data_IF_676161387518
#
_entry.id   IF_676161387518
#
_cell.length_a   1.000
_cell.length_b   1.000
_cell.length_c   1.000
_cell.angle_alpha   90.00
_cell.angle_beta   90.00
_cell.angle_gamma   90.00
#
_symmetry.space_group_name_H-M   'P 1'
#
loop_
_entity.id
_entity.type
_entity.pdbx_description
1 polymer ?
#
# COMPACT_ATOMS: atom_id res chain seq x y z
N UNK A 1 -29.13 -28.03 -10.36
CA UNK A 1 -28.18 -27.71 -9.45
C UNK A 1 -27.58 -28.76 -8.57
N UNK A 2 -26.73 -29.15 -8.42
CA UNK A 2 -25.21 -29.60 -7.90
C UNK A 2 -24.92 -29.81 -6.99
N UNK A 3 -26.21 -30.65 -5.84
CA UNK A 3 -26.30 -30.79 -4.95
C UNK A 3 -24.61 -31.64 -4.27
N UNK A 4 -24.11 -32.49 -5.12
CA UNK A 4 -22.61 -32.85 -4.79
C UNK A 4 -21.28 -31.85 -4.39
N UNK A 5 -21.53 -30.46 -5.08
CA UNK A 5 -20.47 -29.95 -5.05
C UNK A 5 -20.70 -29.19 -3.69
N UNK A 6 -19.29 -29.74 -2.75
CA UNK A 6 -18.88 -28.94 -1.91
C UNK A 6 -17.88 -27.78 -1.73
N UNK A 7 -18.28 -26.66 -1.77
CA UNK A 7 -17.93 -25.13 -1.54
C UNK A 7 -17.31 -25.57 -0.21
N UNK A 8 -16.11 -24.62 -0.14
CA UNK A 8 -14.75 -24.98 0.84
C UNK A 8 -13.75 -23.51 0.72
N UNK A 9 -13.72 -23.22 1.79
CA UNK A 9 -12.95 -21.89 1.83
C UNK A 9 -11.56 -22.18 1.67
N UNK A 10 -10.97 -21.08 0.49
CA UNK A 10 -9.65 -21.50 0.45
C UNK A 10 -8.66 -20.84 1.42
N UNK A 11 -9.45 -19.94 2.04
CA UNK A 11 -8.60 -18.57 2.87
C UNK A 11 -7.27 -19.12 3.51
N UNK A 12 -7.92 -20.23 4.49
CA UNK A 12 -6.99 -20.80 5.64
C UNK A 12 -6.24 -21.46 4.89
N UNK A 13 -5.80 -21.36 3.70
CA UNK A 13 -4.16 -22.24 2.72
C UNK A 13 -3.69 -20.90 2.44
N UNK A 14 -4.27 -19.98 1.73
CA UNK A 14 -4.01 -19.11 1.42
C UNK A 14 -2.80 -17.95 2.31
N UNK A 15 -3.55 -17.60 3.15
CA UNK A 15 -3.37 -16.65 4.54
C UNK A 15 -2.37 -17.08 5.19
N UNK A 16 -1.47 -18.37 5.16
CA UNK A 16 -0.06 -18.20 5.74
C UNK A 16 0.91 -18.06 4.38
N UNK A 17 0.60 -18.58 2.92
CA UNK A 17 1.19 -18.04 1.71
C UNK A 17 2.02 -16.86 2.10
N UNK A 18 0.74 -15.75 1.93
CA UNK A 18 0.69 -14.79 2.08
C UNK A 18 1.43 -14.02 3.55
N UNK A 19 2.25 -14.57 4.51
CA UNK A 19 2.77 -13.71 5.76
C UNK A 19 3.82 -13.93 5.40
N UNK A 20 4.30 -15.15 4.93
CA UNK A 20 5.70 -15.41 4.13
C UNK A 20 6.48 -14.76 3.10
N UNK A 21 6.65 -13.67 2.95
CA UNK A 21 6.96 -13.02 1.57
C UNK A 21 8.19 -13.72 0.91
N UNK A 22 8.32 -13.75 -0.39
CA UNK A 22 9.70 -13.95 -1.35
C UNK A 22 10.43 -12.79 -1.19
N UNK A 23 11.69 -13.07 -2.09
CA UNK A 23 12.78 -11.62 -1.81
C UNK A 23 12.19 -10.32 -2.75
N UNK A 24 11.53 -11.05 -4.20
CA UNK A 24 10.74 -10.24 -4.37
C UNK A 24 9.87 -9.42 -4.26
N UNK A 25 8.63 -9.67 -3.35
CA UNK A 25 7.59 -9.43 -2.49
C UNK A 25 8.23 -8.09 -1.56
N UNK A 26 9.76 -8.42 -1.10
CA UNK A 26 10.23 -7.89 -0.25
C UNK A 26 10.57 -6.72 -1.08
N UNK A 27 11.43 -6.71 -1.88
CA UNK A 27 12.11 -5.73 -2.61
C UNK A 27 11.04 -4.69 -3.71
N UNK A 28 10.40 -5.35 -3.80
CA UNK A 28 8.55 -4.04 -4.06
C UNK A 28 8.17 -3.30 -2.83
N UNK A 29 8.00 -3.91 -1.64
CA UNK A 29 7.69 -3.27 -1.00
C UNK A 29 9.25 -2.43 -0.34
N UNK A 30 9.94 -2.82 -0.64
CA UNK A 30 11.25 -1.30 0.16
C UNK A 30 11.09 -0.09 -1.16
N UNK A 31 11.10 -0.72 -2.66
CA UNK A 31 10.65 0.37 -3.05
C UNK A 31 9.46 1.62 -3.02
N UNK A 32 8.38 0.42 -2.52
CA UNK A 32 7.25 1.24 -1.96
C UNK A 32 6.96 2.10 -0.79
N UNK A 33 7.89 1.81 0.01
CA UNK A 33 8.41 2.02 1.55
C UNK A 33 9.32 3.69 1.05
N UNK A 34 10.44 3.54 0.14
CA UNK A 34 11.06 4.53 -0.54
C UNK A 34 10.27 5.79 -0.96
N UNK A 35 9.54 5.38 -1.73
CA UNK A 35 8.37 6.38 -2.35
C UNK A 35 7.62 6.96 -1.04
N UNK A 36 7.11 6.06 -0.53
CA UNK A 36 6.51 6.77 0.93
C UNK A 36 6.80 7.93 1.48
N UNK A 37 8.54 7.73 1.74
CA UNK A 37 9.30 8.48 2.48
C UNK A 37 9.54 9.80 2.08
N UNK A 38 9.65 9.62 0.63
CA UNK A 38 9.08 10.83 -0.24
C UNK A 38 8.76 11.40 0.08
N UNK A 39 7.03 10.94 -0.62
CA UNK A 39 5.90 11.58 0.23
C UNK A 39 5.77 11.97 1.35
N UNK A 40 5.95 11.76 2.32
CA UNK A 40 6.11 12.23 3.50
C UNK A 40 7.07 13.32 3.55
N UNK A 41 8.60 13.60 3.38
CA UNK A 41 9.11 14.38 3.07
C UNK A 41 8.53 15.51 2.58
N UNK A 42 7.92 15.40 1.18
CA UNK A 42 7.31 16.47 0.61
C UNK A 42 6.12 17.37 1.00
N UNK A 43 5.43 16.66 2.23
CA UNK A 43 4.39 16.88 3.03
C UNK A 43 5.34 17.64 4.27
N UNK A 44 6.33 17.34 4.73
CA UNK A 44 6.72 18.31 5.51
C UNK A 44 7.57 19.65 5.00
N UNK A 45 8.22 19.79 3.95
CA UNK A 45 8.89 20.16 3.17
C UNK A 45 7.81 21.53 2.70
N UNK A 46 6.65 21.04 2.48
CA UNK A 46 5.40 22.17 2.10
C UNK A 46 4.18 22.48 2.79
N UNK A 47 4.47 21.91 3.53
CA UNK A 47 3.37 22.34 5.24
C UNK A 47 3.16 23.90 5.62
N UNK A 48 2.50 24.69 5.84
CA UNK A 48 2.30 25.86 6.27
C UNK A 48 1.05 26.24 6.77
N UNK A 49 1.06 27.02 7.81
CA UNK A 49 -0.54 27.74 8.59
C UNK A 49 -1.54 27.91 7.32
N UNK A 50 -2.49 28.33 7.41
CA UNK A 50 -3.54 28.21 6.29
C UNK A 50 -4.10 27.51 5.39
N UNK A 51 -3.07 26.08 5.19
CA UNK A 51 -3.40 25.26 3.95
C UNK A 51 -4.79 24.37 4.43
N UNK A 52 -5.29 23.59 3.64
CA UNK A 52 -6.39 22.88 3.99
C UNK A 52 -5.35 21.19 3.74
N UNK A 53 -6.15 20.37 4.52
CA UNK A 53 -5.86 19.06 4.60
C UNK A 53 -5.01 18.43 2.99
N UNK A 54 -6.97 18.49 2.16
CA UNK A 54 -6.09 17.94 0.82
C UNK A 54 -5.59 18.74 0.09
N UNK A 55 -5.34 20.42 0.17
CA UNK A 55 -3.81 20.76 -0.59
C UNK A 55 -2.42 20.38 -0.02
N UNK A 56 -2.46 19.84 1.28
CA UNK A 56 -1.32 19.51 1.65
C UNK A 56 -1.24 17.70 1.02
N UNK A 57 -2.45 16.95 0.91
CA UNK A 57 -2.36 15.21 0.45
C UNK A 57 -2.20 15.38 -0.81
N UNK A 58 -2.67 16.71 -1.73
CA UNK A 58 -1.94 16.70 -3.32
C UNK A 58 -0.27 16.89 -3.46
N UNK A 59 0.45 17.47 -2.28
CA UNK A 59 1.73 17.16 -2.48
C UNK A 59 2.42 15.55 -2.44
N UNK A 60 1.74 14.91 -1.74
CA UNK A 60 2.30 13.44 -1.25
C UNK A 60 1.43 12.82 -2.32
N UNK A 61 0.30 12.94 -3.20
CA UNK A 61 0.02 11.90 -3.75
C UNK A 61 0.98 12.58 -5.52
N UNK A 62 1.10 13.94 -5.41
CA UNK A 62 2.04 14.25 -6.63
C UNK A 62 3.43 13.21 -6.87
N UNK A 63 4.08 13.10 -5.56
CA UNK A 63 5.36 12.11 -5.11
C UNK A 63 4.71 10.59 -5.55
N UNK A 64 3.76 10.06 -5.31
CA UNK A 64 3.45 9.08 -4.76
C UNK A 64 2.85 8.51 -6.06
N UNK A 65 2.54 9.14 -6.76
CA UNK A 65 1.51 8.84 -8.21
C UNK A 65 1.97 9.12 -9.15
N UNK A 66 3.33 9.25 -9.23
CA UNK A 66 4.49 9.55 -10.39
C UNK A 66 5.29 8.26 -10.92
#
# INVERSE_FOLDING_TARGET
>A
KYPQVIIKNVSSNITPLRMIKSKSEIAEMQRAIDITIDGVESLMKNSKAGMKEYELEAYFDFVCKT
#
